data_IF_331551591865
#
_entry.id   IF_331551591865
#
_cell.length_a   1.000
_cell.length_b   1.000
_cell.length_c   1.000
_cell.angle_alpha   90.00
_cell.angle_beta   90.00
_cell.angle_gamma   90.00
#
_symmetry.space_group_name_H-M   'P 1'
#
loop_
_entity.id
_entity.type
_entity.pdbx_description
1 polymer ?
#
# COMPACT_ATOMS: atom_id res chain seq x y z
N UNK A 1 -9.21 1.17 15.14
CA UNK A 1 -8.83 -0.07 15.19
C UNK A 1 -8.18 -0.82 13.87
N UNK A 2 -7.16 -1.43 14.43
CA UNK A 2 -5.76 -1.38 13.45
C UNK A 2 -6.16 -2.84 12.27
N UNK A 3 -6.05 -2.77 11.08
CA UNK A 3 -6.55 -3.59 10.06
C UNK A 3 -5.43 -4.11 9.51
N UNK A 4 -5.30 -5.63 8.93
CA UNK A 4 -4.50 -5.89 7.72
C UNK A 4 -5.45 -5.84 6.40
N UNK A 5 -3.30 -5.03 5.91
CA UNK A 5 -3.69 -4.35 4.57
C UNK A 5 -2.93 -5.03 3.28
N UNK A 6 -3.32 -5.63 2.58
CA UNK A 6 -2.51 -5.76 1.07
C UNK A 6 -2.46 -4.66 0.03
N UNK A 7 -1.51 -3.51 0.08
CA UNK A 7 -1.51 -2.79 -0.90
C UNK A 7 -0.75 -3.00 -1.89
N UNK A 8 -1.28 -2.57 -3.54
CA UNK A 8 -0.66 -2.95 -4.42
C UNK A 8 -0.09 -1.49 -5.11
N UNK A 9 0.71 -1.58 -5.71
CA UNK A 9 2.02 -1.37 -5.94
C UNK A 9 2.43 -1.09 -7.59
N UNK A 10 2.12 0.22 -8.05
CA UNK A 10 3.35 0.85 -8.86
C UNK A 10 4.14 1.30 -9.14
N UNK A 11 5.32 0.80 -9.34
CA UNK A 11 6.80 1.45 -9.71
C UNK A 11 6.67 2.37 -11.10
N UNK A 12 7.61 3.43 -11.18
CA UNK A 12 7.75 4.47 -12.58
C UNK A 12 8.36 3.74 -13.79
N UNK A 13 9.18 2.52 -13.51
CA UNK A 13 9.51 1.70 -14.27
C UNK A 13 8.69 0.65 -14.97
N UNK A 14 7.25 1.10 -14.59
CA UNK A 14 6.14 0.41 -14.89
C UNK A 14 5.80 -1.13 -14.03
N UNK A 15 7.26 -2.03 -13.41
CA UNK A 15 6.84 -3.01 -12.59
C UNK A 15 5.59 -2.75 -11.60
N UNK A 16 4.87 -3.67 -11.06
CA UNK A 16 4.19 -4.04 -9.99
C UNK A 16 5.05 -4.76 -8.53
N UNK A 17 4.55 -4.13 -7.51
CA UNK A 17 4.75 -4.83 -6.13
C UNK A 17 3.68 -4.66 -5.20
N UNK A 18 3.66 -5.19 -4.10
CA UNK A 18 3.14 -5.55 -3.04
C UNK A 18 3.90 -5.06 -2.18
N UNK A 19 2.96 -5.08 -0.84
CA UNK A 19 3.21 -4.46 0.94
C UNK A 19 2.28 -4.74 1.24
N UNK A 20 2.73 -5.46 2.48
CA UNK A 20 1.70 -6.20 3.90
C UNK A 20 2.36 -5.16 5.06
N UNK A 21 1.12 -4.42 5.46
CA UNK A 21 0.87 -3.88 6.64
C UNK A 21 -0.43 -3.73 7.63
N UNK A 22 -0.14 -3.21 9.33
CA UNK A 22 -1.39 -3.50 9.69
C UNK A 22 -1.67 -1.58 9.53
N UNK A 23 -2.54 -1.04 9.24
CA UNK A 23 -2.67 0.35 9.84
C UNK A 23 -4.23 0.60 10.02
N UNK A 24 -4.64 1.70 10.43
CA UNK A 24 -5.49 2.66 10.98
C UNK A 24 -6.37 2.55 10.22
N UNK A 25 -5.82 3.00 8.58
CA UNK A 25 -6.91 3.69 7.50
C UNK A 25 -6.57 3.30 6.17
N UNK A 26 -6.75 3.67 5.27
CA UNK A 26 -6.54 3.40 4.17
C UNK A 26 -5.69 4.54 3.58
N UNK A 27 -5.78 5.95 4.15
CA UNK A 27 -4.74 6.66 3.35
C UNK A 27 -3.42 6.30 4.27
N UNK A 28 -3.34 5.63 5.95
CA UNK A 28 -1.87 5.54 6.49
C UNK A 28 -1.15 4.31 5.47
N UNK A 29 -2.12 3.39 4.73
CA UNK A 29 -1.46 2.33 3.87
C UNK A 29 -0.81 2.96 2.46
N UNK A 30 -1.85 3.86 1.82
CA UNK A 30 -1.76 4.63 1.11
C UNK A 30 -0.02 5.89 0.85
N UNK A 31 0.12 6.79 2.22
CA UNK A 31 1.35 7.38 2.38
C UNK A 31 2.32 6.70 2.89
N UNK A 32 1.99 5.30 3.63
CA UNK A 32 3.23 4.27 3.91
C UNK A 32 3.88 3.79 2.34
N UNK A 33 3.06 3.76 1.52
CA UNK A 33 3.19 3.14 -0.17
C UNK A 33 4.50 3.95 -0.87
N UNK A 34 3.39 5.13 -0.60
CA UNK A 34 4.02 6.62 -1.55
C UNK A 34 5.28 7.06 -1.08
N UNK A 35 5.86 6.41 0.26
CA UNK A 35 6.85 7.18 0.52
C UNK A 35 8.31 6.50 -0.03
N UNK A 36 7.57 5.49 -0.52
CA UNK A 36 9.15 4.81 -1.09
C UNK A 36 8.80 5.32 -2.12
N UNK A 37 10.82 5.05 -2.67
CA UNK A 37 11.36 5.41 -4.22
C UNK A 37 10.95 4.99 -5.05
N UNK A 38 10.36 5.57 -6.52
CA UNK A 38 10.07 5.24 -7.21
C UNK A 38 8.73 4.84 -7.43
N UNK A 39 7.87 4.89 -6.26
CA UNK A 39 6.27 4.44 -6.49
C UNK A 39 5.82 5.58 -7.33
N UNK A 40 4.86 5.39 -7.71
CA UNK A 40 4.16 6.21 -8.45
C UNK A 40 2.46 6.12 -8.62
N UNK A 41 1.95 5.14 -7.32
CA UNK A 41 0.71 4.63 -7.47
C UNK A 41 0.42 3.31 -6.44
N UNK A 42 -0.30 3.55 -5.46
CA UNK A 42 -0.53 2.57 -4.22
C UNK A 42 -2.20 2.70 -4.29
N UNK A 43 -2.80 1.26 -4.03
CA UNK A 43 -3.78 1.13 -3.92
C UNK A 43 -3.94 -0.15 -2.87
N UNK A 44 -4.82 0.28 -1.76
CA UNK A 44 -4.91 -0.02 -0.57
C UNK A 44 -6.27 -1.59 -0.74
N UNK A 45 -5.68 -2.72 0.26
CA UNK A 45 -7.17 -3.52 0.02
C UNK A 45 -6.91 -4.07 1.73
N UNK A 46 -7.90 -4.16 2.35
CA UNK A 46 -7.87 -4.67 3.62
C UNK A 46 -8.59 -5.84 3.56
N UNK A 47 -7.27 -6.69 3.99
CA UNK A 47 -7.76 -8.22 4.08
C UNK A 47 -8.73 -8.65 4.89
N UNK A 48 -9.57 -9.55 4.76
CA UNK A 48 -10.60 -9.71 5.27
C UNK A 48 -9.95 -10.95 6.66
N UNK A 49 -10.52 -10.38 8.09
CA UNK A 49 -9.95 -11.31 9.33
C UNK A 49 -11.00 -12.16 9.36
#
# INVERSE_FOLDING_TARGET
>A
MMKSYLVLITMDDGSCGRMRGIFCTDWEAIDAALCLDGVVSAVPRREAA
#
